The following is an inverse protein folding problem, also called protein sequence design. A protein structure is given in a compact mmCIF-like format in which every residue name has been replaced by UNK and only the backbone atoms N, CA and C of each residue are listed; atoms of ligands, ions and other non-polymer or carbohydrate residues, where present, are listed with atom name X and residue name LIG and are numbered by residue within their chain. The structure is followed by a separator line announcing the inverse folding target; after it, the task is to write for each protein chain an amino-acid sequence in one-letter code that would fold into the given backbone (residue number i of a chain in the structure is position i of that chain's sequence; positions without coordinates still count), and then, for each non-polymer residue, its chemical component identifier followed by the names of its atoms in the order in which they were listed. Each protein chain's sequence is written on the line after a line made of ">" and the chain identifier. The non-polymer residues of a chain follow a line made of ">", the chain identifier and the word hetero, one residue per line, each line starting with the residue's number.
data_IF_553091686862
#
_entry.id   IF_553091686862
#
_cell.length_a   1.000
_cell.length_b   1.000
_cell.length_c   1.000
_cell.angle_alpha   90.00
_cell.angle_beta   90.00
_cell.angle_gamma   90.00
#
_symmetry.space_group_name_H-M   'P 1'
#
loop_
_entity.id
_entity.type
_entity.pdbx_description
1 polymer ?
#
# COMPACT_ATOMS: atom_id res chain seq x y z
N UNK A 1 33.68 -21.03 8.79
CA UNK A 1 32.41 -19.76 9.78
C UNK A 1 31.78 -19.65 8.36
N UNK A 2 30.73 -19.80 8.86
CA UNK A 2 29.51 -19.13 7.68
C UNK A 2 29.19 -17.82 8.09
N UNK A 3 28.96 -17.34 6.88
CA UNK A 3 28.95 -15.90 7.09
C UNK A 3 27.05 -15.88 7.03
N UNK A 4 26.04 -15.32 7.66
CA UNK A 4 25.05 -15.87 7.40
C UNK A 4 24.17 -14.94 6.02
N UNK A 5 23.66 -15.64 4.90
CA UNK A 5 23.64 -14.68 3.72
C UNK A 5 22.10 -14.43 3.94
N UNK A 6 21.72 -13.55 3.83
CA UNK A 6 20.54 -12.45 3.48
C UNK A 6 19.80 -13.08 2.76
N UNK A 7 19.01 -13.87 2.71
CA UNK A 7 18.24 -14.41 1.24
C UNK A 7 17.70 -13.20 0.90
N UNK A 8 17.42 -12.29 -0.22
CA UNK A 8 16.38 -11.47 -0.96
C UNK A 8 15.09 -12.53 -1.21
N UNK A 9 14.39 -12.06 -0.35
CA UNK A 9 12.67 -12.34 -0.60
C UNK A 9 12.42 -11.46 -1.94
N UNK A 10 12.08 -12.52 -3.39
CA UNK A 10 11.17 -11.78 -4.51
C UNK A 10 9.73 -11.81 -4.47
N UNK A 11 9.80 -10.58 -4.94
CA UNK A 11 7.97 -10.68 -4.72
C UNK A 11 7.11 -11.08 -5.94
N UNK A 12 5.73 -11.48 -5.37
CA UNK A 12 5.09 -12.17 -6.29
C UNK A 12 3.59 -11.48 -6.45
N UNK A 13 3.16 -11.83 -7.66
CA UNK A 13 1.76 -11.66 -8.16
C UNK A 13 0.61 -11.80 -6.32
N UNK A 14 0.32 -11.27 -6.44
CA UNK A 14 -0.61 -10.85 -5.14
C UNK A 14 -0.01 -10.23 -3.71
N UNK A 15 1.27 -10.35 -3.80
CA UNK A 15 1.92 -9.67 -2.93
C UNK A 15 1.70 -8.39 -2.76
N UNK A 16 1.86 -7.57 -1.09
CA UNK A 16 0.92 -5.63 -1.19
C UNK A 16 2.40 -5.50 -0.29
N UNK A 17 2.22 -4.26 -0.91
CA UNK A 17 3.53 -3.29 -0.49
C UNK A 17 2.58 -1.99 0.15
N UNK A 18 2.92 -1.58 1.60
CA UNK A 18 2.17 -0.74 2.22
C UNK A 18 3.07 1.04 2.14
N UNK A 19 2.18 1.77 2.17
CA UNK A 19 3.12 3.19 2.38
C UNK A 19 1.88 3.66 3.72
N UNK A 20 2.97 4.51 4.63
CA UNK A 20 2.75 5.01 5.21
C UNK A 20 2.88 6.58 5.39
N UNK A 21 1.96 7.98 5.28
CA UNK A 21 2.57 8.99 5.34
C UNK A 21 1.63 9.79 5.46
N UNK A 22 1.93 11.31 6.18
CA UNK A 22 1.40 12.26 6.66
C UNK A 22 2.02 12.78 7.84
N UNK A 23 1.71 14.33 8.38
CA UNK A 23 2.65 15.45 8.94
C UNK A 23 1.35 15.19 10.09
N UNK A 24 -0.08 15.83 10.35
CA UNK A 24 -1.02 15.51 11.23
C UNK A 24 -2.05 14.70 11.33
N UNK A 25 -1.57 13.77 10.54
CA UNK A 25 -2.40 12.19 10.33
C UNK A 25 -1.89 11.25 9.73
N UNK A 26 -1.75 10.21 9.79
CA UNK A 26 -1.08 9.08 9.15
C UNK A 26 -2.22 8.01 8.40
N UNK A 27 -1.36 8.71 7.58
CA UNK A 27 -2.28 7.40 6.33
C UNK A 27 -1.89 6.48 5.04
N UNK A 28 -2.66 5.74 5.22
CA UNK A 28 -1.68 3.92 4.75
C UNK A 28 -2.41 3.80 3.40
N UNK A 29 -1.95 3.12 2.94
CA UNK A 29 -2.30 2.79 1.59
C UNK A 29 -1.77 1.54 1.19
N UNK A 30 -2.45 0.72 0.29
CA UNK A 30 -1.71 -0.80 0.05
C UNK A 30 -1.85 -1.25 -1.81
N UNK A 31 -0.48 -1.06 -1.85
CA UNK A 31 -0.59 -1.42 -3.37
C UNK A 31 0.05 -2.88 -3.75
N UNK A 32 -0.83 -3.27 -4.18
CA UNK A 32 -0.93 -5.01 -4.99
C UNK A 32 -0.29 -5.04 -6.15
N UNK A 33 0.77 -6.43 -6.10
CA UNK A 33 1.47 -6.30 -7.37
C UNK A 33 0.49 -6.94 -7.96
N UNK A 34 0.49 -7.08 -9.30
CA UNK A 34 -0.33 -7.54 -10.67
C UNK A 34 0.15 -8.06 -11.41
N UNK A 35 1.72 -7.85 -11.58
CA UNK A 35 2.92 -8.22 -12.29
C UNK A 35 4.02 -7.96 -12.23
N UNK A 36 4.93 -8.77 -12.37
CA UNK A 36 6.04 -8.96 -11.59
C UNK A 36 7.36 -9.45 -12.82
N UNK A 37 8.12 -8.48 -13.50
CA UNK A 37 9.57 -8.81 -13.78
C UNK A 37 10.41 -8.85 -12.98
N UNK A 38 11.54 -9.45 -13.25
CA UNK A 38 13.05 -9.05 -12.69
C UNK A 38 13.62 -8.17 -12.01
N UNK A 39 12.99 -7.42 -12.51
CA UNK A 39 14.05 -5.86 -11.64
C UNK A 39 12.42 -4.86 -11.28
N UNK A 40 11.02 -5.25 -11.60
CA UNK A 40 10.11 -4.66 -11.65
C UNK A 40 8.89 -4.99 -10.85
N UNK A 41 8.05 -4.29 -10.68
CA UNK A 41 7.01 -4.42 -10.26
C UNK A 41 5.59 -3.75 -10.96
N UNK A 42 4.58 -4.36 -11.51
CA UNK A 42 3.24 -3.29 -11.32
C UNK A 42 2.53 -3.41 -10.39
N UNK A 43 2.25 -2.41 -9.69
CA UNK A 43 1.52 -2.43 -8.29
C UNK A 43 -0.06 -1.18 -8.90
N UNK A 44 -1.01 -1.74 -8.26
CA UNK A 44 -1.97 -0.95 -8.15
C UNK A 44 -2.86 -0.95 -6.66
N UNK A 45 -3.24 0.06 -6.57
CA UNK A 45 -3.46 0.60 -4.92
C UNK A 45 -5.07 -0.26 -4.82
N UNK A 46 -4.94 -0.92 -3.68
CA UNK A 46 -5.96 -1.54 -2.87
C UNK A 46 -7.22 -0.63 -1.88
N UNK A 47 -8.38 -1.23 -2.23
CA UNK A 47 -9.33 -1.15 -1.15
C UNK A 47 -9.03 -1.48 0.23
N UNK A 48 -9.46 -0.93 1.22
CA UNK A 48 -9.01 -0.91 2.98
C UNK A 48 -10.20 -1.36 3.51
N UNK A 49 -10.17 -2.72 4.52
CA UNK A 49 -10.95 -2.45 5.51
C UNK A 49 -10.74 -1.89 7.34
N UNK A 50 -11.40 -0.74 7.13
CA UNK A 50 -10.64 -0.54 8.59
C UNK A 50 -11.56 -1.04 9.81
N UNK A 51 -10.87 -1.17 11.27
CA UNK A 51 -11.39 -1.42 12.06
C UNK A 51 -11.17 -0.07 13.42
N UNK A 52 -12.33 0.65 13.40
CA UNK A 52 -12.04 1.50 14.38
C UNK A 52 -12.07 1.18 15.80
N UNK A 53 -10.84 2.01 16.64
CA UNK A 53 -10.61 1.68 18.15
C UNK A 53 -11.53 2.08 18.89
N UNK A 54 -12.31 1.88 19.92
CA UNK A 54 -13.22 2.30 20.93
C UNK A 54 -12.60 2.65 21.85
N UNK A 55 -11.69 3.56 21.94
CA UNK A 55 -11.08 4.39 23.18
C UNK A 55 -11.50 5.44 22.83
N UNK A 56 -11.95 6.18 24.09
CA UNK A 56 -12.01 7.34 24.50
C UNK A 56 -11.72 8.94 23.17
N UNK A 57 -12.52 8.55 22.19
CA UNK A 57 -13.07 9.93 21.25
C UNK A 57 -11.59 10.04 20.49
N UNK A 58 -10.75 9.36 20.30
CA UNK A 58 -9.80 9.20 19.53
C UNK A 58 -10.10 8.75 17.82
N UNK A 59 -9.50 9.61 17.02
CA UNK A 59 -10.15 9.09 15.45
C UNK A 59 -8.41 8.23 14.94
N UNK A 60 -8.80 6.71 15.51
CA UNK A 60 -7.57 5.92 15.02
C UNK A 60 -8.63 4.27 15.08
N UNK A 61 -7.60 4.29 13.60
CA UNK A 61 -8.53 2.74 13.54
C UNK A 61 -7.17 1.91 12.71
N UNK A 62 -7.25 0.66 12.84
CA UNK A 62 -6.56 -0.29 12.06
C UNK A 62 -7.02 -0.59 10.87
N UNK A 63 -5.82 -0.79 9.75
CA UNK A 63 -5.75 -1.00 8.29
C UNK A 63 -5.66 -2.57 7.79
N UNK A 64 -6.97 -2.76 6.98
CA UNK A 64 -5.72 -4.18 6.13
C UNK A 64 -6.47 -3.94 4.48
N UNK A 65 -5.27 -4.42 3.77
CA UNK A 65 -6.04 -4.69 2.58
C UNK A 65 -7.33 -5.45 2.49
N UNK A 66 -7.67 -5.11 1.25
CA UNK A 66 -8.96 -5.85 0.85
C UNK A 66 -8.78 -6.40 -0.22
N UNK A 67 -7.41 -6.85 -0.87
CA UNK A 67 -7.13 -7.72 -1.38
C UNK A 67 -7.34 -7.07 -3.46
N UNK A 68 -8.57 -6.22 -3.52
CA UNK A 68 -9.69 -5.69 -4.30
C UNK A 68 -8.98 -4.12 -5.02
N UNK A 69 -9.28 -4.03 -6.27
CA UNK A 69 -7.89 -2.48 -6.96
C UNK A 69 -9.33 -1.15 -6.35
N UNK A 70 -8.70 -0.65 -5.54
CA UNK A 70 -9.75 0.57 -5.39
C UNK A 70 -9.98 1.37 -6.68
N UNK A 71 -11.45 1.68 -6.33
CA UNK A 71 -12.54 1.83 -7.41
C UNK A 71 -13.06 3.43 -6.60
N UNK A 72 -12.92 4.38 -7.56
CA UNK A 72 -12.99 5.89 -6.96
C UNK A 72 -14.19 6.20 -7.79
N UNK A 73 -15.19 7.32 -7.50
CA UNK A 73 -16.67 7.39 -7.92
C UNK A 73 -16.02 8.92 -8.34
N UNK A 74 -16.49 9.27 -8.88
CA UNK A 74 -16.09 10.65 -9.77
C UNK A 74 -17.48 11.12 -10.36
N UNK A 75 -18.17 12.83 -10.16
CA UNK A 75 -19.45 12.67 -10.49
C UNK A 75 -18.63 13.46 -11.57
N UNK A 76 -18.99 13.40 -12.49
CA UNK A 76 -19.54 14.05 -14.07
C UNK A 76 -20.11 15.61 -14.03
N UNK A 77 -19.36 16.78 -13.61
CA UNK A 77 -19.99 18.07 -13.60
C UNK A 77 -21.29 18.09 -14.64
N UNK A 78 -20.79 18.14 -15.71
CA UNK A 78 -22.06 18.15 -16.88
C UNK A 78 -22.92 17.51 -16.98
N UNK A 79 -22.95 16.05 -16.79
CA UNK A 79 -23.92 15.32 -16.60
C UNK A 79 -24.69 14.77 -15.20
N UNK A 80 -23.86 15.07 -14.18
CA UNK A 80 -24.42 14.38 -12.91
C UNK A 80 -24.16 13.34 -12.67
N UNK A 81 -23.70 12.16 -13.40
CA UNK A 81 -23.68 10.83 -13.70
C UNK A 81 -22.10 10.57 -12.60
N UNK A 82 -22.18 9.61 -12.24
CA UNK A 82 -20.69 8.79 -11.55
C UNK A 82 -20.42 7.93 -12.45
N UNK A 83 -19.09 8.26 -12.22
CA UNK A 83 -18.42 7.66 -13.54
C UNK A 83 -17.59 6.90 -12.11
N UNK A 84 -17.23 5.49 -12.78
CA UNK A 84 -16.03 4.72 -11.72
C UNK A 84 -15.26 4.52 -12.39
N UNK A 85 -13.82 4.73 -11.49
CA UNK A 85 -12.06 4.86 -12.17
C UNK A 85 -11.69 4.02 -11.16
N UNK A 86 -11.18 3.01 -12.14
CA UNK A 86 -9.95 1.76 -10.98
C UNK A 86 -8.45 2.38 -10.94
N UNK A 87 -8.13 2.81 -9.64
CA UNK A 87 -6.67 3.05 -9.41
C UNK A 87 -6.06 2.47 -10.60
N UNK A 88 -4.94 3.33 -10.91
CA UNK A 88 -3.84 3.00 -11.94
C UNK A 88 -3.39 1.99 -11.96
N UNK A 89 -2.74 1.44 -12.62
CA UNK A 89 -1.74 0.05 -12.43
C UNK A 89 -0.32 1.14 -12.73
N UNK A 90 1.15 0.66 -11.90
CA UNK A 90 1.99 1.71 -11.77
C UNK A 90 3.05 0.51 -11.76
N UNK A 91 4.20 1.10 -12.48
CA UNK A 91 5.49 0.69 -12.95
C UNK A 91 6.96 0.87 -11.39
N UNK A 92 7.12 -0.29 -10.80
CA UNK A 92 8.01 0.28 -10.04
C UNK A 92 9.44 -0.56 -9.82
N UNK A 93 10.77 0.08 -9.89
CA UNK A 93 11.90 -0.88 -9.14
C UNK A 93 11.65 -1.72 -8.64
N UNK A 94 12.27 -2.91 -8.47
CA UNK A 94 12.50 -3.83 -6.54
C UNK A 94 13.06 -3.03 -6.55
N UNK A 95 13.56 -2.52 -4.77
CA UNK A 95 14.39 -2.38 -4.25
C UNK A 95 14.67 -3.42 -2.94
N UNK A 96 15.55 -3.66 -2.37
CA UNK A 96 16.00 -4.19 -1.08
C UNK A 96 16.16 -3.76 -0.06
N UNK A 97 15.87 -3.59 1.14
CA UNK A 97 16.24 -3.51 2.35
C UNK A 97 17.75 -4.36 2.75
N UNK A 98 18.16 -4.33 4.09
CA UNK A 98 18.78 -4.92 4.89
C UNK A 98 18.56 -6.15 5.12
N UNK A 99 17.24 -6.49 5.39
CA UNK A 99 16.91 -7.37 5.90
C UNK A 99 16.17 -8.53 4.66
N UNK A 100 16.85 -8.22 3.38
CA UNK A 100 16.52 -9.12 2.25
C UNK A 100 14.96 -8.76 1.99
N UNK A 101 14.17 -7.83 2.41
CA UNK A 101 12.58 -7.94 2.44
C UNK A 101 12.51 -6.96 0.90
N UNK A 102 11.48 -6.79 -0.25
CA UNK A 102 11.85 -6.30 -1.00
C UNK A 102 11.35 -4.85 -0.66
N UNK A 103 11.25 -3.71 -1.47
CA UNK A 103 10.35 -2.47 -1.25
C UNK A 103 10.81 -1.36 -2.67
N UNK A 104 9.60 -0.82 -2.47
CA UNK A 104 9.55 -0.20 -4.32
C UNK A 104 9.43 1.21 -3.05
N UNK A 105 10.21 2.67 -4.16
CA UNK A 105 9.98 3.87 -4.44
C UNK A 105 8.70 3.90 -4.78
N UNK A 106 7.94 5.05 -4.16
CA UNK A 106 6.61 5.32 -4.81
C UNK A 106 6.93 6.79 -5.32
N UNK A 107 7.20 7.52 -4.60
CA UNK A 107 8.24 9.13 -5.30
C UNK A 107 9.10 9.49 -3.90
N UNK A 108 9.25 10.67 -4.14
CA UNK A 108 10.61 11.10 -3.61
C UNK A 108 10.74 11.32 -2.16
N UNK A 109 9.05 11.38 -1.25
CA UNK A 109 8.98 11.35 0.11
C UNK A 109 8.63 9.95 0.63
N UNK A 110 8.43 9.15 -0.12
CA UNK A 110 7.65 7.92 0.14
C UNK A 110 7.70 6.52 -0.76
N UNK A 111 8.36 5.75 0.39
CA UNK A 111 8.65 4.26 0.05
C UNK A 111 7.15 3.45 -0.02
N UNK A 112 7.24 2.10 -0.43
CA UNK A 112 6.32 1.33 -0.49
C UNK A 112 7.04 0.14 0.05
N UNK A 113 6.95 -0.50 1.70
CA UNK A 113 7.27 -1.46 1.90
C UNK A 113 6.40 -2.81 2.46
N UNK A 114 7.09 -3.57 2.28
CA UNK A 114 6.40 -5.08 2.21
C UNK A 114 5.45 -5.45 3.16
N UNK A 115 4.44 -5.63 2.90
CA UNK A 115 3.47 -5.97 3.63
C UNK A 115 3.42 -7.56 4.81
N UNK A 116 3.44 -7.45 5.19
CA UNK A 116 3.28 -9.28 6.37
C UNK A 116 1.87 -9.19 6.69
N UNK A 117 0.81 -8.15 6.09
CA UNK A 117 -0.74 -8.98 6.25
C UNK A 117 -1.26 -8.69 7.93
N UNK A 118 -0.25 -7.98 8.78
CA UNK A 118 -0.81 -7.32 9.96
C UNK A 118 -1.48 -6.00 9.24
N UNK A 119 -2.56 -5.88 10.46
CA UNK A 119 -3.11 -4.43 10.32
C UNK A 119 -2.64 -3.13 10.95
N UNK A 120 -2.13 -2.28 9.75
CA UNK A 120 -1.62 -1.34 10.09
C UNK A 120 -2.33 -0.05 11.16
N UNK A 121 -1.81 1.03 11.56
CA UNK A 121 -2.45 2.17 12.32
C UNK A 121 -2.67 3.03 11.78
N UNK A 122 -3.88 4.27 11.49
CA UNK A 122 -4.09 4.98 10.89
C UNK A 122 -4.61 6.42 11.80
N UNK A 123 -4.33 7.41 11.20
CA UNK A 123 -5.16 8.29 12.20
C UNK A 123 -5.69 9.36 11.63
N UNK A 124 -6.56 10.24 11.88
CA UNK A 124 -7.00 11.46 11.32
C UNK A 124 -6.29 12.65 11.86
N UNK A 125 -5.28 12.53 12.92
CA UNK A 125 -4.37 13.90 13.18
C UNK A 125 -4.88 14.66 14.33
N UNK A 126 -5.85 14.37 15.14
CA UNK A 126 -6.30 15.21 16.33
C UNK A 126 -6.12 14.07 17.74
#
# INVERSE_FOLDING_TARGET
>A
MSTATIEKVAPKVGDIFYTSWGYDQTNVEFLQVVRVSESSVWVQETGQVREYANYGGGDYWTTVSNGQPLVRELRNRETGELDKVVAPITIHRIKYAGDGKPYIRINSFSNGWFWDGTPRHASTGH
#
